data_IF_630991197511
#
_entry.id   IF_630991197511
#
_cell.length_a   1.000
_cell.length_b   1.000
_cell.length_c   1.000
_cell.angle_alpha   90.00
_cell.angle_beta   90.00
_cell.angle_gamma   90.00
#
_symmetry.space_group_name_H-M   'P 1'
#
loop_
_entity.id
_entity.type
_entity.pdbx_description
1 polymer ?
#
# COMPACT_ATOMS: atom_id res chain seq x y z
N UNK A 1 -5.06 16.61 -30.23
CA UNK A 1 -5.99 16.66 -29.11
C UNK A 1 -5.19 16.37 -27.87
N UNK A 2 -5.30 16.83 -26.89
CA UNK A 2 -4.91 16.65 -25.70
C UNK A 2 -6.25 15.73 -25.10
N UNK A 3 -6.03 14.77 -23.88
CA UNK A 3 -6.35 13.65 -23.46
C UNK A 3 -7.14 14.36 -22.22
N UNK A 4 -8.48 15.57 -22.36
CA UNK A 4 -9.05 15.77 -20.84
C UNK A 4 -9.65 14.37 -19.83
N UNK A 5 -8.83 13.80 -20.15
CA UNK A 5 -9.20 12.80 -18.92
C UNK A 5 -8.51 12.10 -17.45
N UNK A 6 -8.97 13.19 -16.48
CA UNK A 6 -7.71 13.07 -15.74
C UNK A 6 -7.96 11.50 -14.50
N UNK A 7 -6.24 11.05 -15.03
CA UNK A 7 -6.11 9.78 -14.96
C UNK A 7 -5.77 9.80 -13.50
N UNK A 8 -6.19 8.65 -12.80
CA UNK A 8 -6.03 7.99 -11.55
C UNK A 8 -5.75 6.78 -11.23
N UNK A 9 -5.62 6.12 -10.03
CA UNK A 9 -5.72 4.82 -10.08
C UNK A 9 -7.02 4.11 -9.90
N UNK A 10 -7.74 4.99 -9.86
CA UNK A 10 -9.67 4.30 -9.84
C UNK A 10 -9.91 4.10 -11.51
N UNK A 11 -9.70 4.49 -12.92
CA UNK A 11 -9.71 5.19 -13.69
C UNK A 11 -8.59 4.73 -15.11
N UNK A 12 -7.31 4.49 -14.53
CA UNK A 12 -6.03 3.96 -15.39
C UNK A 12 -5.26 3.23 -14.68
N UNK A 13 -4.14 2.59 -15.62
CA UNK A 13 -2.90 1.88 -14.66
C UNK A 13 -1.84 3.20 -14.57
N UNK A 14 -2.18 4.17 -14.25
CA UNK A 14 -1.28 4.96 -13.39
C UNK A 14 -0.80 4.89 -12.41
N UNK A 15 -0.90 3.73 -11.51
CA UNK A 15 -0.13 3.41 -10.41
C UNK A 15 1.22 2.48 -10.71
N UNK A 16 0.77 1.47 -11.98
CA UNK A 16 1.78 0.64 -12.27
C UNK A 16 3.09 1.22 -12.84
N UNK A 17 2.83 2.48 -13.24
CA UNK A 17 3.86 3.36 -13.70
C UNK A 17 4.17 4.50 -12.36
N UNK A 18 3.47 4.94 -11.56
CA UNK A 18 3.84 4.92 -10.57
C UNK A 18 5.08 5.14 -9.48
N UNK A 19 5.09 3.22 -9.73
CA UNK A 19 5.57 2.50 -8.50
C UNK A 19 6.52 1.42 -9.19
N UNK A 20 7.51 1.32 -8.53
CA UNK A 20 8.13 0.54 -9.36
C UNK A 20 8.87 -0.49 -8.22
N UNK A 21 8.24 -2.07 -8.48
CA UNK A 21 8.87 -3.30 -7.38
C UNK A 21 9.66 -3.84 -7.32
N UNK A 22 11.24 -3.94 -7.31
CA UNK A 22 11.98 -4.70 -7.40
C UNK A 22 11.76 -6.11 -5.91
N UNK A 23 11.99 -6.99 -6.36
CA UNK A 23 11.88 -8.42 -4.87
C UNK A 23 13.42 -9.25 -5.00
N UNK A 24 13.92 -9.30 -3.85
CA UNK A 24 15.13 -10.44 -4.05
C UNK A 24 14.79 -11.71 -2.69
N UNK A 25 15.32 -12.78 -2.73
CA UNK A 25 15.27 -13.57 -1.94
C UNK A 25 16.97 -13.67 -1.49
N UNK A 26 17.39 -13.76 -0.06
CA UNK A 26 18.93 -13.55 0.58
C UNK A 26 18.41 -14.10 2.31
N UNK A 27 18.88 -15.42 2.11
CA UNK A 27 19.22 -16.39 4.09
C UNK A 27 17.84 -16.18 4.17
N UNK A 28 16.91 -16.58 3.40
CA UNK A 28 15.44 -16.83 4.25
C UNK A 28 14.77 -15.51 4.55
N UNK A 29 14.97 -14.12 3.87
CA UNK A 29 14.80 -12.79 3.62
C UNK A 29 14.21 -12.49 2.74
N UNK A 30 12.74 -12.52 2.85
CA UNK A 30 12.70 -11.20 1.91
C UNK A 30 12.92 -9.81 1.51
N UNK A 31 13.71 -9.61 0.90
CA UNK A 31 14.17 -7.86 0.58
C UNK A 31 13.14 -7.49 -0.83
N UNK A 32 12.39 -6.06 -0.47
CA UNK A 32 11.61 -5.51 -1.50
C UNK A 32 11.89 -4.04 -1.83
N UNK A 33 12.16 -3.38 -3.34
CA UNK A 33 12.56 -2.21 -2.94
C UNK A 33 11.83 -1.86 -3.69
N UNK A 34 10.89 -0.90 -2.59
CA UNK A 34 9.84 -0.26 -4.07
C UNK A 34 10.43 0.71 -3.79
N UNK A 35 10.00 2.00 -5.08
CA UNK A 35 10.74 3.02 -5.95
C UNK A 35 9.15 3.71 -5.63
N UNK A 36 9.38 5.66 -5.31
CA UNK A 36 8.29 6.00 -6.02
C UNK A 36 8.62 7.05 -7.18
N UNK A 37 8.37 6.61 -8.64
CA UNK A 37 8.37 7.42 -9.78
C UNK A 37 7.67 9.13 -9.73
N UNK A 38 7.32 9.22 -8.72
CA UNK A 38 6.93 10.32 -9.27
C UNK A 38 6.70 11.60 -8.04
N UNK A 39 7.03 12.92 -8.64
CA UNK A 39 7.90 13.98 -7.57
C UNK A 39 6.81 14.47 -6.41
N UNK A 40 6.15 13.97 -6.57
CA UNK A 40 4.88 13.87 -5.06
C UNK A 40 5.23 13.00 -4.23
N UNK A 41 4.49 13.05 -2.92
CA UNK A 41 4.61 11.76 -1.98
C UNK A 41 3.14 10.42 -3.13
N UNK A 42 3.59 9.50 -2.38
CA UNK A 42 2.72 8.54 -2.54
C UNK A 42 2.06 7.66 -1.57
N UNK A 43 0.41 7.52 -1.27
CA UNK A 43 -0.35 8.10 -1.93
C UNK A 43 -0.55 9.79 -2.04
N UNK A 44 -0.71 10.54 -2.92
CA UNK A 44 -0.97 12.23 -2.77
C UNK A 44 -2.45 12.13 -2.77
N UNK A 45 -2.76 13.26 -2.58
CA UNK A 45 -3.91 13.75 -2.36
C UNK A 45 -4.65 14.07 -1.38
N UNK A 46 -6.57 13.47 -0.99
CA UNK A 46 -7.04 13.09 0.25
C UNK A 46 -6.24 12.21 0.91
N UNK A 47 -5.99 12.84 2.15
CA UNK A 47 -5.60 12.59 2.85
C UNK A 47 -5.49 10.97 4.24
N UNK A 48 -6.61 10.31 3.63
CA UNK A 48 -7.18 9.05 4.02
C UNK A 48 -6.69 7.96 3.53
N UNK A 49 -6.28 8.15 1.75
CA UNK A 49 -5.64 7.61 0.88
C UNK A 49 -4.46 6.17 1.49
N UNK A 50 -4.41 4.98 1.46
CA UNK A 50 -3.68 4.42 1.88
C UNK A 50 -2.77 3.26 0.58
N UNK A 51 -1.69 3.31 0.46
CA UNK A 51 -0.89 2.11 -0.21
C UNK A 51 -0.92 1.00 0.70
N UNK A 52 -0.75 -0.04 0.38
CA UNK A 52 -0.60 -1.11 1.08
C UNK A 52 0.20 -2.54 0.81
N UNK A 53 1.03 -2.81 0.85
CA UNK A 53 2.14 -3.91 0.71
C UNK A 53 1.43 -5.02 1.81
N UNK A 54 1.11 -6.27 0.97
CA UNK A 54 1.00 -7.37 1.20
C UNK A 54 1.77 -9.01 1.27
N UNK A 55 2.48 -9.57 1.61
CA UNK A 55 3.18 -10.52 1.24
C UNK A 55 2.39 -11.68 2.16
N UNK A 56 1.89 -12.73 1.07
CA UNK A 56 1.09 -13.47 1.48
C UNK A 56 2.35 -14.79 1.44
N UNK A 57 2.87 -15.62 2.44
CA UNK A 57 3.41 -17.20 2.17
C UNK A 57 2.68 -18.25 2.18
N UNK A 58 3.18 -19.16 1.22
CA UNK A 58 2.64 -20.52 1.15
C UNK A 58 3.32 -21.61 0.98
N UNK A 59 2.89 -22.96 1.52
CA UNK A 59 3.43 -23.65 1.69
C UNK A 59 2.18 -24.69 0.60
N UNK A 60 3.36 -24.82 -0.51
CA UNK A 60 2.22 -25.74 -1.30
C UNK A 60 0.89 -24.99 -1.61
N UNK A 61 -0.32 -24.93 -1.83
CA UNK A 61 -1.38 -24.02 -1.77
C UNK A 61 -1.97 -23.79 -0.82
N UNK A 62 -1.65 -24.03 0.06
CA UNK A 62 -1.92 -23.44 1.66
C UNK A 62 -1.58 -22.16 2.25
N UNK A 63 -2.19 -21.01 2.37
CA UNK A 63 -1.50 -19.94 2.98
C UNK A 63 -0.86 -20.16 4.47
N UNK A 64 0.72 -19.82 4.40
CA UNK A 64 1.07 -20.25 5.96
C UNK A 64 0.84 -19.08 6.89
N UNK A 65 1.26 -17.65 6.41
CA UNK A 65 1.62 -16.85 6.40
C UNK A 65 1.11 -15.11 5.57
N UNK A 66 1.00 -13.79 6.44
CA UNK A 66 0.27 -12.67 5.80
C UNK A 66 0.76 -11.77 7.08
N UNK A 67 1.56 -11.04 5.71
CA UNK A 67 2.43 -9.54 6.51
C UNK A 67 1.69 -8.79 5.56
N UNK A 68 1.19 -7.46 6.50
CA UNK A 68 0.75 -5.96 5.59
C UNK A 68 2.04 -4.95 5.97
N UNK A 69 1.76 -3.75 4.85
CA UNK A 69 2.73 -2.94 5.59
C UNK A 69 1.83 -1.99 4.69
N UNK A 70 1.52 -0.62 5.54
CA UNK A 70 0.74 0.26 5.17
C UNK A 70 1.53 1.87 5.13
N UNK A 71 1.61 2.95 3.99
CA UNK A 71 2.10 3.49 3.50
C UNK A 71 1.19 4.88 3.65
N UNK A 72 0.99 5.74 4.72
CA UNK A 72 -0.36 6.64 4.74
C UNK A 72 -0.23 7.92 5.89
N UNK A 73 -1.05 8.80 5.54
CA UNK A 73 -0.86 9.97 6.88
C UNK A 73 -2.26 9.61 7.72
N UNK A 74 -1.03 9.48 9.02
CA UNK A 74 -2.83 9.15 10.23
C UNK A 74 -2.80 10.44 11.13
N UNK A 75 -3.83 11.37 10.78
CA UNK A 75 -4.09 12.11 10.96
C UNK A 75 -5.13 12.02 13.13
N UNK A 76 -5.16 12.93 13.52
CA UNK A 76 -5.74 12.57 15.04
C UNK A 76 -6.52 13.85 15.40
N UNK A 77 -7.37 13.71 16.32
CA UNK A 77 -8.17 15.19 17.01
C UNK A 77 -7.38 15.17 18.26
N UNK A 78 -7.85 15.88 18.81
CA UNK A 78 -7.52 16.39 20.34
C UNK A 78 -7.82 15.57 21.29
N UNK A 79 -8.71 14.26 21.16
CA UNK A 79 -8.32 12.98 22.19
C UNK A 79 -7.71 11.98 21.38
N UNK A 80 -6.28 12.23 20.21
CA UNK A 80 -5.58 11.31 20.33
C UNK A 80 -6.41 10.47 18.74
N UNK A 81 -7.68 10.41 18.29
CA UNK A 81 -8.63 9.44 17.70
C UNK A 81 -8.49 9.48 16.40
N UNK A 82 -8.27 8.44 15.19
CA UNK A 82 -7.92 9.28 14.21
C UNK A 82 -9.41 9.56 13.56
N UNK A 83 -8.80 10.42 12.52
CA UNK A 83 -9.95 11.72 11.91
C UNK A 83 -9.19 11.65 10.78
N UNK A 84 -10.64 12.78 9.84
CA UNK A 84 -10.10 13.11 9.12
C UNK A 84 -8.84 14.64 8.93
N UNK A 85 -8.28 14.67 7.80
CA UNK A 85 -7.54 15.70 7.56
C UNK A 85 -7.74 16.92 7.99
N UNK A 86 -9.64 17.63 7.78
CA UNK A 86 -9.82 18.54 7.99
C UNK A 86 -10.28 19.09 9.04
N UNK A 87 -10.69 17.76 10.12
CA UNK A 87 -11.32 17.95 11.36
C UNK A 87 -9.82 17.41 12.16
N UNK A 88 -8.81 17.12 12.27
CA UNK A 88 -7.71 16.79 12.68
C UNK A 88 -7.08 17.88 13.53
N UNK A 89 -6.65 17.87 14.54
CA UNK A 89 -5.52 18.68 15.31
C UNK A 89 -4.23 18.83 14.97
N UNK A 90 -3.84 17.53 14.34
CA UNK A 90 -2.10 17.45 14.60
C UNK A 90 -2.05 16.05 12.73
N UNK A 91 -1.20 15.74 12.50
CA UNK A 91 -0.54 14.86 11.80
C UNK A 91 0.24 13.80 12.63
N UNK A 92 -0.44 12.93 13.02
CA UNK A 92 0.63 11.72 14.35
C UNK A 92 1.45 11.01 13.47
N UNK A 93 1.32 10.58 12.28
CA UNK A 93 2.37 10.09 11.57
C UNK A 93 2.28 10.36 9.86
N UNK A 94 3.32 10.07 9.53
CA UNK A 94 3.04 9.82 8.05
C UNK A 94 4.24 8.73 7.15
N UNK A 95 3.67 8.07 6.93
CA UNK A 95 4.51 7.04 6.04
C UNK A 95 4.68 6.74 4.96
N UNK A 96 4.31 7.93 3.91
CA UNK A 96 3.61 7.69 2.41
C UNK A 96 5.38 7.38 2.30
N UNK A 97 5.72 7.08 0.46
CA UNK A 97 6.59 7.49 0.16
C UNK A 97 6.75 8.72 -0.47
N UNK A 98 7.95 9.67 0.14
CA UNK A 98 8.63 10.58 -0.71
C UNK A 98 8.72 10.71 -2.17
N UNK A 99 8.65 11.71 -2.94
CA UNK A 99 8.95 12.36 -3.87
C UNK A 99 10.16 11.40 -4.43
N UNK A 100 10.31 10.33 -5.73
CA UNK A 100 11.35 9.60 -5.92
C UNK A 100 12.10 9.08 -4.67
N UNK A 101 11.46 8.47 -3.43
CA UNK A 101 11.92 7.63 -2.93
C UNK A 101 12.15 6.35 -3.45
N UNK A 102 13.49 5.65 -2.71
CA UNK A 102 13.52 4.07 -3.01
C UNK A 102 13.07 3.47 -1.47
N UNK A 103 12.79 2.75 -1.13
CA UNK A 103 12.79 2.34 0.38
C UNK A 103 12.43 0.71 0.21
N UNK A 104 13.66 0.38 1.07
CA UNK A 104 13.73 -1.17 1.12
C UNK A 104 13.22 -1.81 2.48
N UNK A 105 12.81 -2.91 2.50
CA UNK A 105 11.75 -3.66 3.03
C UNK A 105 11.81 -5.16 2.92
N UNK A 106 12.18 -5.06 4.65
CA UNK A 106 12.30 -7.03 4.72
C UNK A 106 11.52 -7.68 5.56
N UNK A 107 11.22 -9.00 5.06
CA UNK A 107 10.40 -9.89 5.36
C UNK A 107 11.26 -11.77 5.82
N UNK A 108 11.04 -12.20 6.66
CA UNK A 108 11.25 -13.08 7.32
C UNK A 108 10.36 -14.06 6.45
N UNK A 109 11.10 -15.16 5.79
CA UNK A 109 10.15 -16.02 5.07
C UNK A 109 9.95 -17.49 5.92
N UNK A 110 8.64 -17.47 6.30
CA UNK A 110 8.46 -18.87 7.40
C UNK A 110 9.26 -20.05 6.80
N UNK A 111 9.61 -21.25 7.59
CA UNK A 111 10.27 -22.54 6.71
C UNK A 111 9.07 -22.98 6.48
N UNK A 112 9.50 -24.02 4.91
CA UNK A 112 8.25 -24.35 4.51
C UNK A 112 7.78 -23.92 3.18
N UNK A 113 8.24 -22.28 3.23
CA UNK A 113 7.45 -21.90 2.25
C UNK A 113 7.84 -22.23 0.53
N UNK A 114 7.03 -22.46 -0.08
CA UNK A 114 7.73 -22.56 -1.47
C UNK A 114 6.96 -21.12 -2.24
N UNK A 115 6.38 -20.77 -2.24
CA UNK A 115 6.02 -19.68 -2.72
C UNK A 115 5.21 -18.28 -2.15
N UNK A 116 5.96 -16.94 -2.47
CA UNK A 116 5.55 -15.66 -1.81
C UNK A 116 4.35 -15.34 -2.95
N UNK A 117 3.29 -14.51 -2.43
CA UNK A 117 2.77 -13.35 -3.20
C UNK A 117 2.86 -12.09 -2.85
N UNK A 118 3.17 -11.23 -3.73
CA UNK A 118 3.29 -9.41 -3.23
C UNK A 118 2.65 -8.93 -3.91
N UNK A 119 1.36 -8.73 -3.07
CA UNK A 119 0.61 -7.47 -3.82
C UNK A 119 0.60 -6.05 -3.21
N UNK A 120 0.32 -5.18 -4.47
CA UNK A 120 0.85 -3.63 -4.10
C UNK A 120 -0.60 -3.20 -4.22
N UNK A 121 -1.40 -2.89 -2.84
CA UNK A 121 -2.77 -2.40 -2.93
C UNK A 121 -3.04 -1.21 -3.14
N UNK A 122 -3.95 -0.21 -4.03
CA UNK A 122 -4.37 1.09 -3.33
C UNK A 122 -5.76 1.12 -2.70
N UNK A 123 -6.28 1.78 -1.60
CA UNK A 123 -7.08 2.28 -0.98
C UNK A 123 -7.50 3.25 -0.48
N UNK A 124 -9.04 3.98 -1.89
CA UNK A 124 -9.27 5.34 -1.61
C UNK A 124 -9.47 6.05 0.01
N UNK A 125 -9.47 5.12 1.16
CA UNK A 125 -9.83 5.63 2.24
C UNK A 125 -8.54 3.83 3.58
N UNK A 126 -8.57 4.35 4.90
CA UNK A 126 -8.20 3.40 5.31
C UNK A 126 -9.49 2.81 6.18
N UNK A 127 -9.17 1.45 6.58
CA UNK A 127 -10.35 0.40 7.19
C UNK A 127 -10.72 1.40 8.90
N UNK A 128 -9.36 1.85 9.61
CA UNK A 128 -10.04 3.10 10.82
C UNK A 128 -11.45 3.89 10.14
N UNK A 129 -10.73 4.04 8.91
CA UNK A 129 -11.52 5.50 9.15
C UNK A 129 -13.08 4.80 8.26
N UNK A 130 -12.73 4.54 7.67
CA UNK A 130 -14.02 3.60 6.98
C UNK A 130 -15.56 3.27 7.63
N UNK A 131 -14.30 2.46 9.17
CA UNK A 131 -15.26 2.25 10.30
C UNK A 131 -16.05 3.15 11.35
N UNK A 132 -15.05 4.19 11.32
CA UNK A 132 -15.35 5.42 11.81
C UNK A 132 -17.05 6.33 11.62
N UNK A 133 -16.23 6.37 10.08
CA UNK A 133 -17.18 7.05 9.21
C UNK A 133 -18.54 6.14 8.69
N UNK A 134 -18.51 5.10 9.16
CA UNK A 134 -19.26 4.09 8.13
C UNK A 134 -19.73 3.87 7.18
N UNK A 135 -18.95 4.10 6.13
CA UNK A 135 -18.82 4.30 4.74
C UNK A 135 -18.71 2.85 4.31
N UNK A 136 -19.65 2.44 3.16
CA UNK A 136 -20.28 0.99 3.06
C UNK A 136 -20.06 1.09 1.57
N UNK A 137 -20.16 2.68 0.46
CA UNK A 137 -20.40 2.72 -0.55
C UNK A 137 -18.76 1.78 -1.20
N UNK A 138 -18.90 0.89 -1.72
CA UNK A 138 -18.00 0.21 -2.97
C UNK A 138 -16.69 1.34 -3.58
N UNK A 139 -17.36 2.39 -4.26
CA UNK A 139 -16.50 3.46 -4.68
C UNK A 139 -15.23 3.53 -3.80
N UNK A 140 -15.36 3.84 -2.51
CA UNK A 140 -14.38 4.52 -1.45
C UNK A 140 -14.32 2.71 -0.43
N UNK A 141 -14.94 1.36 -0.81
CA UNK A 141 -14.13 0.61 -0.01
C UNK A 141 -13.60 -0.70 -0.46
N UNK A 142 -13.68 0.10 -1.99
CA UNK A 142 -12.99 -1.05 -3.31
C UNK A 142 -11.33 -0.78 -2.86
N UNK A 143 -10.79 -2.11 -2.26
CA UNK A 143 -9.24 -2.13 -2.42
C UNK A 143 -9.07 -2.38 -4.65
N UNK A 144 -7.61 -1.39 -4.99
CA UNK A 144 -7.21 -1.40 -6.39
C UNK A 144 -5.83 -1.78 -6.27
N UNK A 145 -5.77 -3.30 -7.53
CA UNK A 145 -4.73 -3.79 -7.55
C UNK A 145 -3.72 -2.74 -8.35
N UNK A 146 -2.28 -2.20 -7.57
CA UNK A 146 -1.35 -1.66 -8.35
C UNK A 146 -0.25 -2.95 -9.41
N UNK A 147 -0.02 -3.60 -8.04
CA UNK A 147 1.09 -4.37 -8.74
C UNK A 147 0.78 -5.81 -7.83
N UNK A 148 0.77 -6.67 -8.63
CA UNK A 148 1.02 -8.21 -8.34
C UNK A 148 2.03 -9.12 -8.73
N UNK A 149 3.11 -10.02 -7.80
CA UNK A 149 4.13 -10.56 -8.08
C UNK A 149 3.94 -11.60 -7.26
N UNK A 150 4.28 -12.90 -7.88
CA UNK A 150 4.64 -14.11 -7.07
C UNK A 150 6.18 -14.56 -7.63
N UNK A 151 6.51 -15.04 -6.03
CA UNK A 151 8.20 -15.10 -6.32
C UNK A 151 8.05 -16.79 -5.58
N UNK A 152 9.06 -17.99 -6.33
CA UNK A 152 9.16 -19.12 -5.83
C UNK A 152 10.14 -18.82 -4.53
N UNK A 153 10.13 -19.51 -3.48
CA UNK A 153 10.60 -20.25 -2.33
C UNK A 153 11.33 -21.04 -2.50
N UNK A 154 12.66 -20.80 -2.80
CA UNK A 154 14.05 -21.77 -3.02
C UNK A 154 14.23 -22.21 -1.62
#
# INVERSE_FOLDING_TARGET
LRRHRFAGIRNSDIGKKALFLESEIKNSILELKLQNLTPHKVPTGFGGRVLELRATFFERSRVTKEKRLQFRARFVDDKGEETLPYLATRLKKDTRLHPNERRVLQFFIPQGTTQIKIDLLYKPISDTLKEALKITDPVFTKSYTILTKTIKAE
#
